data_IF_068270025726
#
_entry.id   IF_068270025726
#
_cell.length_a   1.000
_cell.length_b   1.000
_cell.length_c   1.000
_cell.angle_alpha   90.00
_cell.angle_beta   90.00
_cell.angle_gamma   90.00
#
_symmetry.space_group_name_H-M   'P 1'
#
loop_
_entity.id
_entity.type
_entity.pdbx_description
1 polymer ?
#
# COMPACT_ATOMS: atom_id res chain seq x y z
N UNK A 1 1.98 -3.93 27.37
CA UNK A 1 0.69 -3.94 27.75
C UNK A 1 0.82 -5.18 28.95
N UNK A 2 0.04 -5.17 29.86
CA UNK A 2 0.07 -6.06 31.45
C UNK A 2 -0.37 -7.12 31.01
N UNK A 3 0.67 -8.27 30.78
CA UNK A 3 0.31 -9.73 30.70
C UNK A 3 -0.55 -10.24 32.00
N UNK A 4 -1.20 -11.16 31.66
CA UNK A 4 -1.26 -12.33 32.80
C UNK A 4 -0.66 -13.40 32.74
N UNK A 5 0.85 -12.81 33.21
CA UNK A 5 2.15 -14.09 32.95
C UNK A 5 2.32 -14.99 34.64
N UNK A 6 1.71 -14.29 35.41
CA UNK A 6 1.26 -15.13 36.90
C UNK A 6 0.47 -16.27 35.94
N UNK A 7 -0.29 -16.08 35.73
CA UNK A 7 -0.56 -17.96 35.04
C UNK A 7 0.41 -18.76 33.78
N UNK A 8 1.42 -18.81 33.92
CA UNK A 8 2.64 -19.41 33.08
C UNK A 8 3.12 -19.83 34.64
N UNK A 9 2.70 -21.05 34.77
CA UNK A 9 3.60 -21.60 36.23
C UNK A 9 4.70 -22.50 36.05
N UNK A 10 4.92 -22.47 34.67
CA UNK A 10 6.28 -23.77 33.95
C UNK A 10 6.87 -22.96 32.92
N UNK A 11 8.49 -23.41 32.94
CA UNK A 11 8.91 -22.76 31.93
C UNK A 11 8.44 -23.53 30.58
N UNK A 12 7.91 -24.17 30.40
CA UNK A 12 7.13 -25.27 29.82
C UNK A 12 6.43 -24.30 28.84
N UNK A 13 5.37 -23.72 29.59
CA UNK A 13 4.21 -22.61 29.48
C UNK A 13 4.58 -21.47 28.61
N UNK A 14 5.78 -21.32 29.26
CA UNK A 14 6.51 -19.91 28.91
C UNK A 14 7.16 -20.17 27.37
N UNK A 15 7.77 -21.33 27.22
CA UNK A 15 8.66 -21.27 25.70
C UNK A 15 7.17 -21.69 24.89
N UNK A 16 5.89 -22.22 25.12
CA UNK A 16 4.93 -22.57 24.34
C UNK A 16 4.84 -21.06 23.64
N UNK A 17 4.15 -20.16 24.50
CA UNK A 17 3.99 -18.66 24.35
C UNK A 17 4.67 -18.16 23.86
N UNK A 18 5.91 -18.48 23.91
CA UNK A 18 7.65 -17.67 22.95
C UNK A 18 7.45 -18.61 21.66
N UNK A 19 7.17 -19.30 21.27
CA UNK A 19 7.29 -20.25 20.44
C UNK A 19 5.72 -19.58 19.65
N UNK A 20 4.92 -19.18 19.85
CA UNK A 20 3.88 -18.68 19.17
C UNK A 20 4.41 -17.01 18.57
N UNK A 21 4.64 -16.42 20.19
CA UNK A 21 5.46 -14.90 19.44
C UNK A 21 6.20 -14.41 18.45
N UNK A 22 7.07 -15.58 18.67
CA UNK A 22 8.15 -15.43 17.56
C UNK A 22 7.62 -15.95 16.11
N UNK A 23 6.99 -17.07 16.16
CA UNK A 23 6.66 -17.89 15.03
C UNK A 23 5.41 -16.18 14.54
N UNK A 24 5.21 -15.64 15.29
CA UNK A 24 3.65 -14.68 14.67
C UNK A 24 4.82 -13.04 14.29
N UNK A 25 5.62 -13.25 15.19
CA UNK A 25 6.92 -11.65 14.99
C UNK A 25 7.35 -12.35 13.31
N UNK A 26 7.99 -13.66 13.24
CA UNK A 26 8.28 -13.54 12.03
C UNK A 26 7.63 -13.49 10.75
N UNK A 27 5.95 -13.74 10.90
CA UNK A 27 4.55 -13.48 9.98
C UNK A 27 4.81 -11.96 9.91
N UNK A 28 4.75 -11.43 11.01
CA UNK A 28 4.67 -10.00 10.81
C UNK A 28 5.64 -8.95 9.86
N UNK A 29 7.12 -9.50 10.35
CA UNK A 29 8.64 -9.22 9.41
C UNK A 29 7.95 -9.66 8.07
N UNK A 30 8.10 -10.40 7.84
CA UNK A 30 7.39 -10.75 6.35
C UNK A 30 6.33 -10.27 5.74
N UNK A 31 5.50 -10.10 6.41
CA UNK A 31 4.02 -9.23 5.52
C UNK A 31 4.76 -7.23 5.55
N UNK A 32 5.65 -6.84 6.49
CA UNK A 32 6.01 -5.54 6.46
C UNK A 32 7.01 -5.70 5.40
N UNK A 33 8.00 -6.70 5.18
CA UNK A 33 8.93 -6.42 3.51
C UNK A 33 7.95 -6.74 2.23
N UNK A 34 6.83 -7.55 2.04
CA UNK A 34 5.61 -7.53 1.43
C UNK A 34 5.06 -5.74 0.95
N UNK A 35 3.81 -5.16 2.62
CA UNK A 35 4.14 -3.76 2.19
C UNK A 35 4.61 -2.81 1.72
N UNK A 36 6.00 -2.94 2.79
CA UNK A 36 6.76 -2.13 1.87
C UNK A 36 7.05 -2.14 0.41
N UNK A 37 7.37 -3.27 -0.29
CA UNK A 37 7.58 -3.66 -1.41
C UNK A 37 6.19 -3.30 -2.45
N UNK A 38 4.99 -3.11 -1.95
CA UNK A 38 4.00 -3.05 -2.51
C UNK A 38 3.57 -1.40 -2.39
N UNK A 39 3.98 -0.78 -1.24
CA UNK A 39 3.73 0.86 -1.31
C UNK A 39 4.66 0.99 -1.80
N UNK A 40 5.93 1.14 -2.24
CA UNK A 40 6.82 1.41 -3.00
C UNK A 40 6.64 1.28 -4.55
N UNK A 41 6.24 0.36 -5.03
CA UNK A 41 5.96 0.17 -6.45
C UNK A 41 4.62 1.33 -6.39
N UNK A 42 3.09 1.25 -5.69
CA UNK A 42 2.41 1.81 -5.67
C UNK A 42 2.63 3.70 -5.86
N UNK A 43 3.53 3.95 -5.09
CA UNK A 43 3.89 5.26 -5.07
C UNK A 43 4.53 5.94 -5.92
N UNK A 44 5.11 5.27 -6.79
CA UNK A 44 6.04 5.21 -8.66
C UNK A 44 4.29 5.32 -9.42
N UNK A 45 3.86 4.26 -9.61
CA UNK A 45 2.64 4.26 -10.49
C UNK A 45 1.22 5.21 -10.05
N UNK A 46 1.50 5.80 -8.96
CA UNK A 46 0.16 6.45 -8.52
C UNK A 46 0.90 7.87 -8.71
N UNK A 47 1.93 8.38 -8.39
CA UNK A 47 2.52 9.62 -8.97
C UNK A 47 1.89 9.97 -10.62
N UNK A 48 3.08 9.17 -11.16
CA UNK A 48 3.11 8.95 -12.89
C UNK A 48 1.50 8.99 -13.00
N UNK A 49 0.69 8.08 -12.71
CA UNK A 49 -0.79 8.08 -13.38
C UNK A 49 -1.84 9.60 -13.07
N UNK A 50 -1.31 10.20 -11.49
CA UNK A 50 -1.91 11.21 -11.71
C UNK A 50 -1.38 12.11 -12.44
N UNK A 51 0.06 12.33 -12.48
CA UNK A 51 0.47 13.29 -13.19
C UNK A 51 0.27 13.43 -14.73
N UNK A 52 -0.31 12.09 -15.56
CA UNK A 52 -0.48 11.69 -16.65
C UNK A 52 -2.04 12.14 -16.89
N UNK A 53 -2.70 11.90 -16.08
CA UNK A 53 -4.04 11.92 -15.88
C UNK A 53 -4.09 13.10 -16.00
N UNK A 54 -3.74 14.41 -15.28
CA UNK A 54 -3.81 15.92 -15.18
C UNK A 54 -2.99 16.01 -16.59
N UNK A 55 -2.09 16.32 -17.09
CA UNK A 55 -1.69 16.77 -18.50
C UNK A 55 -2.75 16.14 -18.95
N UNK A 56 -3.44 15.11 -19.59
CA UNK A 56 -4.34 14.53 -20.38
C UNK A 56 -5.94 15.42 -20.09
N UNK A 57 -6.23 15.58 -19.07
CA UNK A 57 -7.25 16.40 -18.63
C UNK A 57 -7.22 17.78 -19.14
N UNK A 58 -5.94 18.56 -19.15
CA UNK A 58 -5.78 19.49 -19.61
C UNK A 58 -5.75 19.76 -20.90
N UNK A 59 -5.11 18.60 -21.84
CA UNK A 59 -4.98 18.70 -23.46
C UNK A 59 -6.72 18.38 -23.68
N UNK A 60 -7.46 17.59 -23.17
CA UNK A 60 -8.28 17.56 -23.41
C UNK A 60 -9.74 18.70 -23.59
N UNK A 61 -9.45 19.09 -22.37
CA UNK A 61 -10.29 20.43 -22.10
C UNK A 61 -10.16 21.53 -22.81
N UNK A 62 -8.36 21.78 -23.38
CA UNK A 62 -8.71 22.58 -24.30
C UNK A 62 -8.77 22.61 -25.94
N UNK A 63 -8.32 21.20 -26.04
CA UNK A 63 -8.72 20.82 -27.62
C UNK A 63 -10.34 20.52 -27.69
N UNK A 64 -10.93 20.19 -27.36
CA UNK A 64 -12.39 19.58 -27.35
C UNK A 64 -13.09 20.79 -27.82
N UNK A 65 -13.15 22.31 -27.39
CA UNK A 65 -13.64 23.03 -27.90
C UNK A 65 -13.24 23.55 -29.40
N UNK A 66 -11.66 22.97 -29.62
CA UNK A 66 -10.76 23.69 -30.68
C UNK A 66 -11.00 22.99 -31.77
N UNK A 67 -11.08 21.43 -31.96
CA UNK A 67 -11.39 20.43 -32.59
C UNK A 67 -12.36 21.04 -33.90
N UNK A 68 -13.78 21.33 -33.34
CA UNK A 68 -14.54 21.50 -34.00
C UNK A 68 -14.62 23.35 -35.10
N UNK A 69 -13.71 23.91 -34.92
CA UNK A 69 -13.82 24.99 -35.24
C UNK A 69 -13.02 25.40 -36.29
N UNK A 70 -11.74 24.14 -36.44
CA UNK A 70 -11.16 24.12 -37.16
C UNK A 70 -11.63 23.31 -38.86
N UNK A 71 -10.97 24.26 -40.00
CA UNK A 71 -11.35 24.27 -41.15
C UNK A 71 -10.94 22.42 -41.73
N UNK A 72 -12.33 21.84 -42.67
CA UNK A 72 -12.18 20.61 -42.74
C UNK A 72 -11.01 20.27 -43.45
N UNK A 73 -10.08 19.47 -43.18
CA UNK A 73 -8.94 18.68 -43.82
C UNK A 73 -7.79 18.23 -43.32
N UNK A 74 -7.12 17.84 -43.83
CA UNK A 74 -5.69 17.17 -42.57
C UNK A 74 -5.78 17.18 -41.49
N UNK A 75 -5.53 19.00 -41.43
CA UNK A 75 -4.92 19.25 -39.79
C UNK A 75 -5.86 19.11 -38.51
N UNK A 76 -7.57 19.37 -39.25
CA UNK A 76 -8.64 18.90 -38.29
C UNK A 76 -8.61 17.43 -38.09
N UNK A 77 -8.30 16.67 -39.08
CA UNK A 77 -8.59 15.24 -38.97
C UNK A 77 -7.49 14.58 -37.57
N UNK A 78 -6.22 15.21 -38.26
CA UNK A 78 -5.04 15.04 -37.06
C UNK A 78 -5.10 15.29 -35.61
N UNK A 79 -5.83 16.71 -35.20
CA UNK A 79 -6.41 16.93 -34.19
C UNK A 79 -7.04 15.86 -33.60
N UNK A 80 -8.28 15.68 -34.13
CA UNK A 80 -9.60 14.96 -33.64
C UNK A 80 -9.28 13.55 -33.71
N UNK A 81 -7.91 12.92 -34.36
CA UNK A 81 -7.51 11.68 -33.86
C UNK A 81 -6.37 11.90 -32.99
N UNK A 82 -5.97 12.96 -32.44
CA UNK A 82 -4.92 12.98 -31.31
C UNK A 82 -5.78 13.27 -30.16
N UNK A 83 -6.80 14.02 -29.75
CA UNK A 83 -8.08 13.99 -29.12
C UNK A 83 -8.90 12.48 -28.47
N UNK A 84 -8.69 12.11 -29.51
CA UNK A 84 -9.32 10.62 -29.75
C UNK A 84 -8.37 9.70 -28.54
N UNK A 85 -6.94 9.80 -29.28
CA UNK A 85 -6.00 8.72 -28.46
C UNK A 85 -5.68 8.89 -26.81
N UNK A 86 -5.56 10.48 -26.44
CA UNK A 86 -5.45 10.87 -25.26
C UNK A 86 -6.64 10.97 -24.40
N UNK A 87 -8.08 10.65 -24.95
CA UNK A 87 -9.36 10.71 -24.34
C UNK A 87 -9.31 9.06 -24.23
N UNK A 88 -9.22 8.06 -24.87
CA UNK A 88 -8.98 6.79 -24.51
C UNK A 88 -7.68 6.13 -23.95
N UNK A 89 -6.45 6.57 -23.94
CA UNK A 89 -5.53 6.66 -22.74
C UNK A 89 -5.89 7.28 -21.45
N UNK A 90 -6.65 8.44 -20.59
CA UNK A 90 -7.05 8.86 -19.57
C UNK A 90 -8.16 7.90 -18.95
N UNK A 91 -9.23 7.37 -20.15
CA UNK A 91 -10.13 6.50 -19.68
C UNK A 91 -9.33 4.82 -19.48
N UNK A 92 -8.43 5.11 -20.14
CA UNK A 92 -7.43 3.60 -19.43
C UNK A 92 -6.92 3.52 -17.87
N UNK A 93 -6.18 5.04 -17.78
CA UNK A 93 -5.71 5.68 -16.27
C UNK A 93 -6.64 5.26 -15.55
N UNK A 94 -8.13 5.92 -15.95
CA UNK A 94 -9.13 5.71 -14.84
C UNK A 94 -9.47 4.32 -14.43
N UNK A 95 -9.77 3.57 -15.77
CA UNK A 95 -10.02 2.26 -15.19
C UNK A 95 -9.32 1.42 -14.38
N UNK A 96 -7.84 1.53 -14.19
CA UNK A 96 -7.20 1.03 -13.13
C UNK A 96 -6.49 1.99 -11.97
N UNK A 97 -7.21 3.17 -12.20
CA UNK A 97 -7.29 3.37 -10.52
C UNK A 97 -7.70 3.02 -9.33
N UNK A 98 -8.23 2.07 -9.17
CA UNK A 98 -8.29 1.43 -8.05
C UNK A 98 -7.62 0.40 -7.62
N UNK A 99 -6.52 -0.18 -8.66
CA UNK A 99 -5.45 -1.20 -8.70
C UNK A 99 -4.10 -0.25 -8.14
N UNK A 100 -3.98 1.05 -8.71
CA UNK A 100 -2.51 1.57 -8.54
C UNK A 100 -2.28 3.25 -8.58
N UNK A 101 -3.99 3.56 -8.66
CA UNK A 101 -3.89 5.17 -8.42
C UNK A 101 -3.53 5.43 -6.70
N UNK A 102 -3.76 6.62 -6.73
CA UNK A 102 -3.71 7.26 -5.00
C UNK A 102 -4.49 6.69 -3.79
N UNK A 103 -5.77 6.17 -4.26
CA UNK A 103 -6.57 5.36 -3.07
C UNK A 103 -6.04 3.94 -2.89
N UNK A 104 -5.24 3.30 -3.70
CA UNK A 104 -4.80 1.76 -3.79
C UNK A 104 -3.06 2.14 -2.93
N UNK A 105 -2.53 3.28 -3.40
CA UNK A 105 -1.45 3.37 -2.28
C UNK A 105 -2.33 3.88 -0.89
N UNK A 106 -2.85 4.58 -0.53
CA UNK A 106 -3.35 4.99 0.85
C UNK A 106 -3.95 3.65 1.55
N UNK A 107 -4.83 3.14 1.13
CA UNK A 107 -5.01 0.99 1.03
C UNK A 107 -3.43 0.85 1.85
N UNK A 108 -2.91 0.67 0.75
CA UNK A 108 -1.51 -0.56 1.34
C UNK A 108 -0.27 0.24 2.09
N UNK A 109 -0.61 1.88 2.63
CA UNK A 109 0.18 2.35 3.48
C UNK A 109 -0.78 2.34 4.94
N UNK A 110 -1.72 2.27 4.73
CA UNK A 110 -2.35 2.10 6.21
C UNK A 110 -2.13 0.34 6.63
N UNK A 111 -2.47 -0.19 5.54
CA UNK A 111 -2.11 -1.44 5.93
C UNK A 111 -0.48 -2.13 6.66
N UNK A 112 0.42 -1.03 5.88
CA UNK A 112 2.06 -1.27 6.30
C UNK A 112 1.69 -0.48 7.80
N UNK A 113 0.77 0.21 8.20
CA UNK A 113 0.84 1.44 9.40
C UNK A 113 0.56 0.32 10.57
N UNK A 114 -1.04 -0.41 10.37
CA UNK A 114 -1.27 -1.90 11.08
C UNK A 114 0.15 -2.77 11.23
N UNK A 115 1.14 -3.00 10.57
CA UNK A 115 2.17 -3.85 10.97
C UNK A 115 2.84 -3.35 11.44
N UNK A 116 3.22 -1.87 11.34
CA UNK A 116 4.20 -1.10 11.90
C UNK A 116 3.75 -0.75 13.75
N UNK A 117 2.15 -1.45 13.95
CA UNK A 117 2.22 -1.06 15.73
C UNK A 117 1.54 -2.18 16.09
N UNK A 118 1.72 -3.80 15.26
CA UNK A 118 1.62 -4.72 16.05
C UNK A 118 2.98 -5.34 16.25
N UNK A 119 4.29 -5.17 15.55
CA UNK A 119 5.41 -5.70 15.32
C UNK A 119 6.00 -5.13 17.15
N UNK A 120 6.03 -4.22 17.51
CA UNK A 120 6.36 -3.69 18.78
C UNK A 120 5.83 -4.58 19.84
N UNK A 121 3.99 -4.58 19.71
CA UNK A 121 3.46 -5.43 20.81
C UNK A 121 3.59 -6.92 20.86
N UNK A 122 4.27 -7.00 19.84
CA UNK A 122 4.97 -8.74 19.81
C UNK A 122 6.57 -9.10 20.35
N UNK A 123 7.00 -7.82 19.93
CA UNK A 123 8.30 -7.53 20.82
C UNK A 123 8.05 -7.14 22.28
N UNK A 124 7.36 -6.99 23.12
CA UNK A 124 7.19 -6.49 24.04
C UNK A 124 6.67 -7.80 24.82
N UNK A 125 5.62 -8.91 24.18
CA UNK A 125 5.14 -9.98 24.74
C UNK A 125 6.22 -10.84 24.52
N UNK A 126 7.44 -10.90 23.87
CA UNK A 126 8.52 -11.70 24.00
C UNK A 126 9.15 -11.45 25.20
N UNK A 127 9.59 -9.96 25.70
CA UNK A 127 10.68 -9.64 26.20
C UNK A 127 9.92 -9.79 27.70
N UNK A 128 8.52 -9.29 28.15
CA UNK A 128 8.43 -9.68 29.29
C UNK A 128 7.42 -11.42 29.83
N UNK A 129 7.47 -12.11 28.66
CA UNK A 129 7.56 -13.57 28.67
C UNK A 129 9.09 -14.06 29.04
N UNK A 130 10.15 -13.50 28.42
CA UNK A 130 11.12 -14.25 28.49
C UNK A 130 11.39 -13.80 29.76
N UNK A 131 11.63 -12.46 30.52
CA UNK A 131 11.73 -12.06 31.88
C UNK A 131 10.90 -12.85 32.92
N UNK A 132 9.38 -13.16 32.87
CA UNK A 132 8.83 -13.77 33.90
C UNK A 132 9.58 -15.58 33.34
N UNK A 133 9.93 -16.05 32.66
CA UNK A 133 10.04 -17.56 32.59
C UNK A 133 11.71 -17.36 33.33
N UNK A 134 12.51 -16.27 33.37
CA UNK A 134 13.85 -16.48 34.54
C UNK A 134 13.59 -16.62 35.27
N UNK A 135 12.45 -16.38 36.45
CA UNK A 135 11.94 -16.32 37.42
C UNK A 135 11.59 -17.84 37.74
N UNK A 136 11.24 -18.25 37.23
CA UNK A 136 10.46 -19.83 37.28
C UNK A 136 11.81 -21.21 37.06
N UNK A 137 11.70 -21.77 38.40
CA UNK A 137 12.58 -22.97 38.46
C UNK A 137 13.09 -23.46 37.51
N UNK A 138 13.58 -24.74 37.04
CA UNK A 138 14.34 -25.05 36.29
C UNK A 138 13.32 -26.50 35.75
#
# INVERSE_FOLDING_TARGET
>A
MDYSLQLLTTRAQCDAVLAYANAKLSLLTYHDAQTGRRTGNLTTSATNDTAELLSLNSYITAMTPVVPTLLPGKDRDKQASDLRLKTDRRDTLLARQNQQGPEALIEAEAEGGLVDVQVPLIEDLITQVTAHRATLSA
#
